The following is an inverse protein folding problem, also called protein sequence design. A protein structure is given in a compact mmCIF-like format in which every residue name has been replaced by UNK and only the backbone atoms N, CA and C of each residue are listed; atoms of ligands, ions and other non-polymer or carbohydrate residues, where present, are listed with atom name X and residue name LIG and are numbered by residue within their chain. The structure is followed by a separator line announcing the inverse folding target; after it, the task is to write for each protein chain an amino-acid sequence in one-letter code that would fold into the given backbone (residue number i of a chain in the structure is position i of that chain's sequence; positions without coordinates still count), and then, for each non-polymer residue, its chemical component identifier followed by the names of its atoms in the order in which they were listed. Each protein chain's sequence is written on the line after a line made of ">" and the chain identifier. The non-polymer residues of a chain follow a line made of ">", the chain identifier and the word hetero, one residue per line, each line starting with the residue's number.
data_IF_828075186039
#
_entry.id   IF_828075186039
#
_cell.length_a   1.000
_cell.length_b   1.000
_cell.length_c   1.000
_cell.angle_alpha   90.00
_cell.angle_beta   90.00
_cell.angle_gamma   90.00
#
_symmetry.space_group_name_H-M   'P 1'
#
loop_
_entity.id
_entity.type
_entity.pdbx_description
1 polymer ?
#
# COMPACT_ATOMS: atom_id res chain seq x y z
N UNK A 1 0.37 -13.98 -0.56
CA UNK A 1 1.39 -13.41 0.01
C UNK A 1 1.48 -14.30 0.91
N UNK A 2 1.99 -15.34 2.25
CA UNK A 2 2.45 -15.90 3.08
C UNK A 2 3.06 -15.18 3.79
N UNK A 3 2.61 -14.56 5.18
CA UNK A 3 3.54 -14.63 6.41
C UNK A 3 3.32 -12.63 6.52
N UNK A 4 2.72 -11.71 5.84
CA UNK A 4 1.94 -10.77 6.17
C UNK A 4 0.51 -10.59 6.84
N UNK A 5 0.02 -9.73 7.53
CA UNK A 5 -1.19 -9.16 8.66
C UNK A 5 -1.08 -8.12 7.79
N UNK A 6 -0.75 -7.11 7.28
CA UNK A 6 -0.70 -6.17 7.01
C UNK A 6 -1.26 -4.47 7.71
N UNK A 7 -0.66 -4.95 8.97
CA UNK A 7 -0.54 -4.37 10.21
C UNK A 7 1.16 -4.19 10.31
N UNK A 8 2.05 -4.21 10.04
CA UNK A 8 3.37 -4.15 10.69
C UNK A 8 3.93 -3.00 10.51
N UNK A 9 3.45 -1.94 9.15
CA UNK A 9 3.69 -0.66 9.12
C UNK A 9 2.77 0.55 9.81
N UNK A 10 3.17 1.86 10.34
CA UNK A 10 2.68 3.06 10.85
C UNK A 10 1.78 3.58 9.41
N UNK A 11 0.95 4.43 9.69
CA UNK A 11 -0.21 4.84 8.10
C UNK A 11 1.62 5.75 7.43
N UNK A 12 2.93 6.72 8.09
CA UNK A 12 3.23 7.43 7.38
C UNK A 12 4.55 6.37 6.91
N UNK A 13 4.96 5.38 7.25
CA UNK A 13 5.24 4.07 6.51
C UNK A 13 5.11 3.67 5.55
N UNK A 14 3.52 3.31 5.90
CA UNK A 14 2.73 2.89 4.36
C UNK A 14 2.64 3.96 3.32
N UNK A 15 2.54 5.31 3.57
CA UNK A 15 2.27 6.39 2.30
C UNK A 15 3.75 6.74 1.69
N UNK A 16 5.26 6.19 2.34
CA UNK A 16 6.55 6.35 1.78
C UNK A 16 6.81 5.16 0.89
N UNK A 17 6.12 4.44 1.48
CA UNK A 17 6.59 2.79 0.19
C UNK A 17 5.95 3.41 -0.77
N UNK A 18 4.47 3.36 -1.05
CA UNK A 18 3.71 3.73 -2.07
C UNK A 18 4.16 4.77 -2.90
N UNK A 19 4.88 5.96 -2.65
CA UNK A 19 5.18 7.35 -2.73
C UNK A 19 6.47 6.55 -3.94
N UNK A 20 7.23 5.70 -3.03
CA UNK A 20 8.71 4.82 -3.27
C UNK A 20 8.25 4.09 -4.81
N UNK A 21 7.02 3.13 -4.78
CA UNK A 21 6.54 2.61 -5.55
C UNK A 21 6.38 2.71 -6.97
N UNK A 22 5.96 4.19 -7.10
CA UNK A 22 5.22 5.48 -7.73
C UNK A 22 6.90 5.76 -8.77
N UNK A 23 7.91 5.70 -8.09
CA UNK A 23 9.02 6.01 -8.40
C UNK A 23 10.30 5.23 -8.44
N UNK A 24 10.54 4.65 -9.15
CA UNK A 24 11.79 3.02 -9.58
C UNK A 24 12.73 3.26 -8.38
N UNK A 25 13.31 4.86 -8.39
CA UNK A 25 14.21 5.13 -7.55
C UNK A 25 13.94 6.86 -7.03
N UNK A 26 13.82 6.99 -5.53
CA UNK A 26 13.87 8.17 -5.04
C UNK A 26 14.83 8.63 -4.12
N UNK A 27 15.44 10.25 -4.41
CA UNK A 27 15.77 10.90 -3.89
C UNK A 27 15.51 11.45 -2.77
N UNK A 28 16.05 11.27 -1.10
CA UNK A 28 15.80 11.70 0.04
C UNK A 28 14.90 13.26 0.23
N UNK A 29 15.63 14.25 -0.50
CA UNK A 29 15.00 15.65 -0.87
C UNK A 29 13.96 15.35 -1.73
N UNK A 30 13.38 14.25 -2.48
CA UNK A 30 12.30 14.22 -3.37
C UNK A 30 10.81 13.85 -2.52
N UNK A 31 11.47 13.04 -1.26
CA UNK A 31 10.02 12.59 -0.40
C UNK A 31 10.12 13.51 0.66
N UNK A 32 11.12 14.53 1.30
CA UNK A 32 10.79 15.47 1.93
C UNK A 32 10.08 16.49 1.56
N UNK A 33 10.31 16.58 0.52
CA UNK A 33 9.40 17.77 -0.53
C UNK A 33 7.98 17.11 -0.47
N UNK A 34 7.89 16.48 -0.48
CA UNK A 34 6.17 15.12 -1.22
C UNK A 34 5.82 15.96 0.08
N UNK A 35 6.49 15.21 1.06
CA UNK A 35 5.60 14.93 2.64
C UNK A 35 5.65 15.93 3.09
N UNK A 36 6.23 17.40 3.01
CA UNK A 36 6.62 18.32 3.56
C UNK A 36 7.37 18.39 5.25
N UNK A 37 8.16 16.73 5.07
CA UNK A 37 9.08 17.63 6.53
C UNK A 37 10.19 17.73 6.13
N UNK A 38 11.26 17.85 7.40
CA UNK A 38 12.71 17.97 7.31
C UNK A 38 13.20 16.47 6.70
N UNK A 39 14.51 16.80 5.97
CA UNK A 39 15.27 15.68 5.21
C UNK A 39 15.74 14.60 6.47
N UNK A 40 15.88 15.55 7.54
CA UNK A 40 16.49 14.33 8.47
C UNK A 40 15.14 13.59 8.77
N UNK A 41 14.17 13.71 9.53
CA UNK A 41 13.13 12.78 9.28
C UNK A 41 12.43 11.93 8.16
N UNK A 42 13.15 12.48 7.35
CA UNK A 42 12.69 11.97 6.12
C UNK A 42 13.72 10.22 6.18
N UNK A 43 15.33 10.83 6.47
CA UNK A 43 16.24 9.55 6.51
C UNK A 43 15.95 8.84 7.58
N UNK A 44 15.44 9.55 8.59
CA UNK A 44 15.32 8.30 9.89
C UNK A 44 14.07 7.48 9.80
N UNK A 45 12.88 7.68 8.47
CA UNK A 45 12.12 6.70 8.37
C UNK A 45 12.59 5.84 7.53
N UNK A 46 13.34 6.35 6.59
CA UNK A 46 13.84 5.54 5.21
C UNK A 46 14.82 4.40 6.03
N UNK A 47 16.01 4.87 7.13
CA UNK A 47 16.53 3.49 7.66
C UNK A 47 15.41 2.76 8.93
N UNK A 48 14.87 3.37 9.19
CA UNK A 48 13.34 2.41 9.93
C UNK A 48 13.08 1.51 9.38
N UNK A 49 12.48 1.93 7.95
CA UNK A 49 11.61 0.63 6.91
C UNK A 49 12.70 -0.13 5.96
N UNK A 50 14.26 0.49 5.96
CA UNK A 50 15.29 -0.12 5.36
C UNK A 50 15.69 -1.78 6.23
N UNK A 51 15.29 -1.65 7.59
CA UNK A 51 15.66 -2.61 8.47
C UNK A 51 14.04 -3.64 8.45
N UNK A 52 13.22 -3.12 7.76
CA UNK A 52 12.26 -4.21 7.58
C UNK A 52 12.34 -5.14 6.15
N UNK A 53 13.80 -4.78 5.98
CA UNK A 53 13.84 -5.17 4.53
C UNK A 53 12.69 -5.41 3.53
N UNK A 54 11.72 -4.08 3.45
CA UNK A 54 11.11 -3.39 2.24
C UNK A 54 11.44 -2.25 1.29
N UNK A 55 12.86 -1.76 1.87
CA UNK A 55 13.33 -1.49 0.83
C UNK A 55 15.14 -0.82 0.96
N UNK A 56 15.43 -1.07 0.28
CA UNK A 56 17.12 -0.62 -0.07
C UNK A 56 17.76 1.14 0.23
N UNK A 57 17.82 0.94 1.10
CA UNK A 57 18.49 2.69 1.60
C UNK A 57 20.13 2.71 1.52
N UNK A 58 20.27 3.43 0.22
CA UNK A 58 22.15 4.15 -0.06
C UNK A 58 21.98 5.69 0.69
N UNK A 59 22.98 6.07 1.05
CA UNK A 59 23.13 7.21 1.76
C UNK A 59 23.52 8.51 0.39
N UNK A 60 22.79 9.68 0.38
CA UNK A 60 23.10 10.19 -0.95
C UNK A 60 22.88 9.78 -2.51
N UNK A 61 21.93 8.47 -2.62
CA UNK A 61 21.79 7.52 -3.66
C UNK A 61 19.99 8.02 -3.85
N UNK A 62 19.74 7.36 -2.38
CA UNK A 62 18.15 7.62 -2.09
C UNK A 62 17.89 5.94 -1.66
N UNK A 63 16.19 5.64 -2.21
CA UNK A 63 15.69 4.39 -1.91
C UNK A 63 15.44 3.85 -3.19
N UNK A 64 14.99 2.65 -3.50
CA UNK A 64 14.14 1.56 -4.31
C UNK A 64 13.97 0.45 -3.12
N UNK A 65 12.51 0.03 -4.14
CA UNK A 65 11.72 -1.12 -3.17
C UNK A 65 12.42 -2.47 -3.45
N UNK A 66 12.59 -3.10 -2.25
CA UNK A 66 12.81 -4.92 -2.82
C UNK A 66 11.68 -5.39 -3.32
N UNK A 67 12.37 -6.70 -3.95
CA UNK A 67 11.44 -7.22 -4.37
C UNK A 67 10.12 -7.82 -3.01
N UNK A 68 10.55 -7.58 -1.81
CA UNK A 68 9.26 -7.73 -1.04
C UNK A 68 8.42 -6.34 -0.99
N UNK A 69 9.42 -5.45 -0.86
CA UNK A 69 8.47 -3.83 -1.11
C UNK A 69 7.85 -4.10 -1.68
N UNK A 70 8.30 -3.88 -3.03
CA UNK A 70 7.15 -4.15 -4.45
C UNK A 70 5.72 -5.49 -3.92
N UNK A 71 6.09 -6.63 -3.75
CA UNK A 71 4.92 -7.47 -3.14
C UNK A 71 3.79 -6.26 -1.95
N UNK A 72 4.71 -6.02 -0.90
CA UNK A 72 3.76 -5.44 -0.04
C UNK A 72 3.43 -4.19 -0.39
N UNK A 73 3.94 -3.34 -1.00
CA UNK A 73 3.29 -2.23 -1.48
C UNK A 73 2.06 -2.07 -2.70
N UNK A 74 1.77 -3.26 -3.57
CA UNK A 74 1.04 -4.14 -3.88
C UNK A 74 -0.08 -4.41 -3.18
N UNK A 75 -0.19 -5.05 -2.12
CA UNK A 75 -1.12 -5.47 -0.86
C UNK A 75 -1.57 -4.23 -0.64
N UNK A 76 -0.43 -2.99 -0.38
CA UNK A 76 -0.98 -1.52 -0.04
C UNK A 76 -2.27 -1.10 -0.88
N UNK A 77 -1.76 -1.03 -2.54
CA UNK A 77 -2.75 -0.56 -3.46
C UNK A 77 -4.27 -1.47 -3.39
N UNK A 78 -3.81 -2.96 -3.76
CA UNK A 78 -5.17 -3.61 -3.18
C UNK A 78 -6.29 -3.40 -2.32
N UNK A 79 -5.25 -3.70 -0.97
CA UNK A 79 -6.32 -2.69 0.18
C UNK A 79 -7.28 -2.16 0.33
N UNK A 80 -6.31 -0.76 -0.29
CA UNK A 80 -7.41 0.98 -0.74
C UNK A 80 -8.25 0.56 -1.45
N UNK A 81 -7.90 -0.15 -2.69
CA UNK A 81 -8.85 -0.44 -3.90
C UNK A 81 -9.90 -1.37 -3.22
N UNK A 82 -9.46 -1.95 -2.68
CA UNK A 82 -11.33 -3.12 -2.41
C UNK A 82 -11.90 -2.71 -1.08
N UNK A 83 -11.20 -1.77 -0.26
CA UNK A 83 -12.07 -0.93 0.66
C UNK A 83 -13.00 0.50 -0.65
N UNK A 84 -12.17 0.69 -1.05
CA UNK A 84 -12.96 1.82 -1.94
C UNK A 84 -14.64 1.26 -2.91
N UNK A 85 -13.81 0.07 -3.53
CA UNK A 85 -14.99 -1.05 -3.90
C UNK A 85 -16.09 -0.92 -2.67
N UNK A 86 -15.79 -1.58 -1.53
CA UNK A 86 -17.22 -1.72 -0.33
C UNK A 86 -17.22 -0.65 -0.23
N UNK A 87 -16.87 0.96 -0.07
CA UNK A 87 -17.70 1.91 0.69
C UNK A 87 -18.59 2.08 -0.73
N UNK A 88 -18.54 2.21 -1.89
CA UNK A 88 -19.12 2.67 -3.00
C UNK A 88 -20.06 1.63 -3.28
N UNK A 89 -19.79 0.77 -2.82
CA UNK A 89 -21.19 -0.33 -3.07
C UNK A 89 -22.00 -0.59 -1.86
N UNK A 90 -21.69 0.27 -1.09
CA UNK A 90 -22.83 0.85 0.09
C UNK A 90 -23.56 2.34 -0.33
N UNK A 91 -23.01 2.62 -1.40
CA UNK A 91 -23.61 4.08 -2.00
C UNK A 91 -23.02 5.38 -1.59
N UNK A 92 -21.66 5.40 -1.44
CA UNK A 92 -20.78 6.41 -1.09
C UNK A 92 -20.52 6.53 -2.72
N UNK A 93 -19.66 7.86 -2.72
CA UNK A 93 -19.20 8.34 -3.93
C UNK A 93 -17.94 8.23 -4.14
N UNK A 94 -17.05 8.00 -5.34
CA UNK A 94 -15.79 7.20 -5.88
C UNK A 94 -14.74 8.23 -4.86
N UNK A 95 -14.96 9.68 -4.50
CA UNK A 95 -14.21 10.48 -4.52
C UNK A 95 -14.03 10.67 -3.02
N UNK A 96 -15.15 10.44 -1.88
CA UNK A 96 -15.40 10.73 -0.34
C UNK A 96 -14.81 9.08 -0.30
N UNK A 97 -15.50 8.37 -1.16
CA UNK A 97 -14.92 6.56 -0.59
C UNK A 97 -13.33 6.76 -0.90
N UNK A 98 -13.17 6.83 -1.43
CA UNK A 98 -11.29 6.82 -1.75
C UNK A 98 -10.57 8.27 -0.45
N UNK A 99 -10.81 9.11 -0.01
CA UNK A 99 -10.67 9.97 0.97
C UNK A 99 -10.75 9.31 2.16
N UNK A 100 -12.08 8.88 2.76
CA UNK A 100 -12.30 7.77 3.77
C UNK A 100 -11.37 6.34 4.03
N UNK A 101 -11.55 5.29 2.67
CA UNK A 101 -10.51 4.47 2.70
C UNK A 101 -8.84 4.81 3.27
N UNK A 102 -8.41 6.00 2.60
CA UNK A 102 -7.00 6.49 2.85
C UNK A 102 -6.45 6.33 4.78
N UNK A 103 -7.95 6.90 5.25
CA UNK A 103 -7.95 7.49 6.69
C UNK A 103 -7.96 6.06 7.47
N UNK A 104 -8.18 4.79 7.35
CA UNK A 104 -8.76 3.81 8.09
C UNK A 104 -8.16 2.43 7.57
N UNK A 105 -7.72 2.46 5.88
CA UNK A 105 -7.14 1.25 5.55
C UNK A 105 -5.84 0.68 6.18
N UNK A 106 -5.20 1.61 6.90
CA UNK A 106 -3.66 0.83 7.96
C UNK A 106 -4.45 -0.04 9.25
N UNK A 107 -5.36 0.08 9.33
CA UNK A 107 -5.86 -0.76 10.71
C UNK A 107 -6.30 -2.47 9.85
N UNK A 108 -6.77 -2.31 8.45
CA UNK A 108 -7.24 -3.06 7.69
C UNK A 108 -6.61 -4.27 7.50
N UNK A 109 -7.18 -5.77 8.09
CA UNK A 109 -6.35 -6.69 7.83
C UNK A 109 -6.17 -7.21 6.33
N UNK A 110 -5.19 -7.92 6.31
CA UNK A 110 -4.83 -9.01 5.04
C UNK A 110 -6.20 -9.99 5.00
N UNK A 111 -6.78 -10.51 6.09
CA UNK A 111 -7.72 -11.05 5.88
C UNK A 111 -9.28 -11.10 5.49
N UNK A 112 -9.30 -9.39 6.52
CA UNK A 112 -10.43 -8.49 5.71
C UNK A 112 -10.50 -8.39 3.96
N UNK A 113 -9.20 -7.72 3.70
CA UNK A 113 -8.82 -7.83 2.41
C UNK A 113 -8.94 -8.87 1.54
N UNK A 114 -9.21 -9.92 2.20
CA UNK A 114 -9.13 -11.56 1.21
C UNK A 114 -10.85 -11.55 1.27
N UNK A 115 -11.49 -11.10 2.02
CA UNK A 115 -12.82 -11.31 2.24
C UNK A 115 -13.49 -10.48 1.70
N UNK A 116 -13.38 -8.93 1.10
CA UNK A 116 -13.61 -8.46 0.16
C UNK A 116 -13.54 -8.40 -1.19
N UNK A 117 -12.18 -8.95 -1.85
CA UNK A 117 -11.70 -9.69 -2.52
C UNK A 117 -12.72 -10.45 -3.69
N UNK A 118 -12.96 -11.67 -2.62
CA UNK A 118 -13.93 -12.69 -2.39
C UNK A 118 -15.80 -12.19 -2.85
N UNK A 119 -16.30 -11.04 -2.02
CA UNK A 119 -17.43 -10.76 -2.31
C UNK A 119 -17.52 -9.83 -3.66
N UNK A 120 -16.23 -8.95 -3.84
CA UNK A 120 -16.72 -8.11 -4.98
C UNK A 120 -16.16 -8.74 -6.27
N UNK A 121 -16.18 -10.26 -6.78
CA UNK A 121 -15.83 -10.87 -7.59
C UNK A 121 -14.21 -10.53 -8.60
N UNK A 122 -13.57 -10.39 -7.09
CA UNK A 122 -11.91 -10.51 -7.74
C UNK A 122 -11.71 -9.06 -8.50
N UNK A 123 -12.03 -7.61 -8.29
CA UNK A 123 -12.58 -6.83 -9.42
C UNK A 123 -10.43 -6.23 -9.68
N UNK A 124 -10.07 -6.50 -10.69
CA UNK A 124 -8.91 -5.30 -11.17
C UNK A 124 -8.57 -4.19 -10.82
N UNK A 125 -9.50 -3.43 -10.96
CA UNK A 125 -9.74 -1.71 -10.75
C UNK A 125 -10.63 -1.41 -9.43
N UNK A 126 -10.43 -0.37 -8.67
CA UNK A 126 -10.91 0.14 -7.89
C UNK A 126 -12.14 1.63 -8.37
N UNK A 127 -12.88 1.84 -7.80
CA UNK A 127 -13.92 2.97 -8.93
C UNK A 127 -13.27 3.81 -8.71
N UNK A 128 -11.86 4.28 -7.84
CA UNK A 128 -10.69 5.37 -7.70
C UNK A 128 -9.72 5.41 -9.03
N UNK A 129 -10.00 4.52 -9.28
CA UNK A 129 -8.66 4.15 -10.30
C UNK A 129 -7.60 3.33 -10.40
N UNK A 130 -7.67 3.35 -9.01
CA UNK A 130 -6.18 2.24 -8.10
C UNK A 130 -6.63 0.58 -8.56
N UNK A 131 -5.42 0.21 -9.37
CA UNK A 131 -5.23 -1.03 -9.98
C UNK A 131 -5.09 -2.18 -8.39
N UNK A 132 -5.90 -2.91 -8.37
CA UNK A 132 -6.29 -4.32 -7.52
C UNK A 132 -5.43 -5.14 -7.80
N UNK A 133 -4.20 -5.72 -7.52
CA UNK A 133 -3.22 -7.13 -7.68
C UNK A 133 -3.86 -8.07 -7.46
N UNK A 134 -3.73 -8.86 -7.97
CA UNK A 134 -4.75 -10.67 -7.72
C UNK A 134 -3.30 -11.08 -6.39
N UNK A 135 -3.65 -11.50 -5.50
CA UNK A 135 -2.99 -12.37 -4.64
C UNK A 135 -3.41 -13.73 -5.44
N UNK A 136 -2.34 -14.62 -5.20
CA UNK A 136 -2.55 -15.98 -5.86
C UNK A 136 -3.44 -16.99 -4.65
N UNK A 137 -3.23 -16.44 -3.08
CA UNK A 137 -3.71 -17.41 -2.14
C UNK A 137 -5.50 -17.17 -2.61
N UNK A 138 -5.85 -15.90 -2.90
CA UNK A 138 -7.10 -15.61 -2.52
C UNK A 138 -7.88 -15.84 -4.24
N UNK A 139 -7.34 -15.70 -4.97
CA UNK A 139 -7.80 -15.67 -6.67
C UNK A 139 -7.63 -17.10 -7.12
N UNK A 140 -7.65 -18.01 -6.09
CA UNK A 140 -7.73 -19.75 -6.97
C UNK A 140 -8.85 -20.44 -7.37
N UNK A 141 -9.06 -20.84 -8.06
CA UNK A 141 -10.22 -21.26 -8.56
C UNK A 141 -10.72 -22.21 -8.05
N UNK A 142 -10.28 -22.67 -6.70
CA UNK A 142 -10.12 -23.31 -6.11
C UNK A 142 -10.74 -23.91 -4.28
N UNK A 143 -11.46 -22.30 -3.84
CA UNK A 143 -11.65 -22.47 -2.55
C UNK A 143 -13.49 -22.71 -2.18
N UNK A 144 -13.89 -24.28 -2.27
CA UNK A 144 -14.83 -24.52 -1.59
C UNK A 144 -14.29 -24.03 -0.19
#
# INVERSE_FOLDING_TARGET
>A
MKGINGLELSPKKTDYLKFIKEKKKVKTTEISDKFKVDPSTTTKILLELAKTDLITYTPYHGCSLTEKGIKYAEFLNRRHGLIVCMLVGMGMDAKTACEAAGRFEYFVTKDVVDILCKNFSHPDHSPCGTRISRDTCCCCPGGR
#
